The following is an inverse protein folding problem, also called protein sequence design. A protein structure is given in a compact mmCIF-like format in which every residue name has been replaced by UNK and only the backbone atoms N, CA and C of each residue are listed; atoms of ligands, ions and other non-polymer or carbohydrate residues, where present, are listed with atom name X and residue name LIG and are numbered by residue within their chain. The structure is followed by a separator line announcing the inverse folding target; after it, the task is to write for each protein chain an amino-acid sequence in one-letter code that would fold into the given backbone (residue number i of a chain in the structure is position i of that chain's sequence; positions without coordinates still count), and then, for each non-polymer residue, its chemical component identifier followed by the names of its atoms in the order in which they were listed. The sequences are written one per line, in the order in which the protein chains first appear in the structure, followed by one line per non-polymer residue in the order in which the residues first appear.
data_IF_751958839816
#
_entry.id   IF_751958839816
#
_cell.length_a   1.000
_cell.length_b   1.000
_cell.length_c   1.000
_cell.angle_alpha   90.00
_cell.angle_beta   90.00
_cell.angle_gamma   90.00
#
_symmetry.space_group_name_H-M   'P 1'
#
loop_
_entity.id
_entity.type
_entity.pdbx_description
1 polymer ?
#
# COMPACT_ATOMS: atom_id res chain seq x y z
N UNK A 1 -11.28 -46.16 25.13
CA UNK A 1 -9.68 -45.58 26.18
C UNK A 1 -9.43 -44.52 24.69
N UNK A 2 -7.94 -44.68 25.08
CA UNK A 2 -6.97 -43.30 23.70
C UNK A 2 -7.72 -43.13 22.81
N UNK A 3 -7.86 -44.12 21.32
CA UNK A 3 -8.50 -43.95 20.58
C UNK A 3 -9.75 -43.82 20.61
N UNK A 4 -10.57 -43.65 21.33
CA UNK A 4 -11.59 -42.86 21.77
C UNK A 4 -12.14 -41.92 21.95
N UNK A 5 -10.77 -41.49 22.96
CA UNK A 5 -10.78 -40.11 23.94
C UNK A 5 -10.38 -39.34 22.50
N UNK A 6 -9.23 -39.18 21.79
CA UNK A 6 -9.07 -38.60 20.53
C UNK A 6 -9.98 -38.39 19.63
N UNK A 7 -11.20 -39.57 19.37
CA UNK A 7 -12.21 -39.32 18.25
C UNK A 7 -13.36 -38.84 19.04
N UNK A 8 -13.08 -38.44 20.29
CA UNK A 8 -13.92 -37.14 21.62
C UNK A 8 -13.61 -35.97 21.20
N UNK A 9 -12.34 -35.73 21.05
CA UNK A 9 -11.69 -34.72 20.67
C UNK A 9 -11.92 -33.82 19.58
N UNK A 10 -11.67 -35.16 18.73
CA UNK A 10 -11.80 -34.77 17.25
C UNK A 10 -13.03 -34.45 16.90
N UNK A 11 -14.34 -34.21 17.26
CA UNK A 11 -15.80 -34.32 17.46
C UNK A 11 -15.71 -33.10 18.15
N UNK A 12 -14.87 -32.36 19.03
CA UNK A 12 -15.56 -31.62 19.93
C UNK A 12 -14.71 -30.18 19.33
N UNK A 13 -13.89 -30.15 18.37
CA UNK A 13 -13.33 -29.67 17.23
C UNK A 13 -13.78 -29.51 16.30
N UNK A 14 -14.25 -30.49 15.76
CA UNK A 14 -15.03 -30.56 15.04
C UNK A 14 -16.31 -29.75 15.17
N UNK A 15 -17.18 -29.74 16.18
CA UNK A 15 -18.14 -28.94 16.67
C UNK A 15 -18.07 -27.31 16.94
N UNK A 16 -16.68 -27.45 17.28
CA UNK A 16 -16.92 -25.50 17.48
C UNK A 16 -16.16 -24.95 16.51
N UNK A 17 -15.58 -25.89 15.17
CA UNK A 17 -15.69 -25.62 13.66
C UNK A 17 -16.73 -25.25 12.91
N UNK A 18 -17.57 -25.77 13.35
CA UNK A 18 -19.29 -25.67 12.76
C UNK A 18 -19.68 -24.37 13.26
N UNK A 19 -19.48 -23.45 14.07
CA UNK A 19 -20.23 -22.62 14.48
C UNK A 19 -19.76 -20.98 13.82
N UNK A 20 -18.37 -21.61 13.03
CA UNK A 20 -17.41 -20.74 12.42
C UNK A 20 -18.29 -19.90 10.88
N UNK A 21 -18.25 -21.34 10.53
CA UNK A 21 -19.16 -21.36 8.39
C UNK A 21 -20.36 -20.66 8.63
N UNK A 22 -20.45 -19.09 8.37
CA UNK A 22 -21.48 -18.56 8.37
C UNK A 22 -21.99 -17.99 7.00
N UNK A 23 -22.73 -19.12 6.22
CA UNK A 23 -23.28 -18.58 4.69
C UNK A 23 -23.65 -17.35 4.47
N UNK A 24 -22.95 -16.78 3.78
CA UNK A 24 -23.74 -14.94 2.65
C UNK A 24 -25.37 -15.37 2.51
N UNK A 25 -25.81 -14.21 2.56
CA UNK A 25 -27.35 -14.26 1.81
C UNK A 25 -27.51 -14.23 0.89
N UNK A 26 -27.88 -14.39 -0.22
CA UNK A 26 -28.24 -14.69 -1.48
C UNK A 26 -28.89 -13.36 -1.95
N UNK A 27 -28.45 -12.29 -2.79
CA UNK A 27 -28.77 -11.12 -3.07
C UNK A 27 -30.29 -11.46 -4.09
N UNK A 28 -31.28 -10.41 -4.29
CA UNK A 28 -31.87 -10.79 -4.66
C UNK A 28 -32.00 -10.79 -6.35
N UNK A 29 -32.58 -11.20 -7.13
CA UNK A 29 -32.40 -12.23 -8.13
C UNK A 29 -31.12 -12.77 -9.19
N UNK A 30 -30.06 -13.30 -7.87
CA UNK A 30 -29.57 -14.68 -8.33
C UNK A 30 -29.75 -15.93 -8.07
N UNK A 31 -29.98 -16.97 -9.01
CA UNK A 31 -30.14 -18.23 -8.39
C UNK A 31 -29.53 -18.90 -7.19
N UNK A 32 -29.58 -19.42 -6.34
CA UNK A 32 -29.12 -19.92 -4.98
C UNK A 32 -28.24 -20.88 -5.28
N UNK A 33 -28.44 -21.85 -6.49
CA UNK A 33 -27.45 -22.98 -6.92
C UNK A 33 -26.06 -22.11 -7.69
N UNK A 34 -26.20 -20.66 -7.93
CA UNK A 34 -24.88 -20.63 -8.76
C UNK A 34 -23.84 -20.02 -7.44
N UNK A 35 -24.21 -20.12 -6.46
CA UNK A 35 -23.37 -19.78 -5.10
C UNK A 35 -23.09 -21.16 -4.59
N UNK A 36 -21.83 -21.51 -4.38
CA UNK A 36 -21.00 -22.82 -3.59
C UNK A 36 -21.65 -23.05 -2.15
N UNK A 37 -21.86 -23.60 -1.81
CA UNK A 37 -22.11 -23.80 -0.24
C UNK A 37 -20.52 -24.06 0.27
N UNK A 38 -20.51 -23.03 1.35
CA UNK A 38 -19.41 -23.22 2.30
C UNK A 38 -19.40 -23.39 2.84
N UNK A 39 -20.69 -24.78 3.81
CA UNK A 39 -20.32 -25.69 4.53
C UNK A 39 -20.34 -26.83 3.52
N UNK A 40 -20.46 -27.25 2.20
CA UNK A 40 -19.36 -28.23 1.57
C UNK A 40 -18.14 -28.22 1.30
N UNK A 41 -17.75 -26.78 0.83
CA UNK A 41 -16.37 -26.14 0.93
C UNK A 41 -15.23 -26.12 2.05
N UNK A 42 -16.06 -26.52 3.19
CA UNK A 42 -15.57 -27.24 4.57
C UNK A 42 -16.08 -28.49 4.82
N UNK A 43 -16.09 -29.49 3.64
CA UNK A 43 -16.57 -30.38 4.24
C UNK A 43 -17.94 -31.22 5.50
N UNK A 44 -18.41 -30.29 5.47
CA UNK A 44 -19.34 -30.81 6.78
C UNK A 44 -20.76 -30.26 6.18
N UNK A 45 -21.32 -30.03 5.31
CA UNK A 45 -22.97 -30.16 4.52
C UNK A 45 -23.51 -31.46 4.46
N UNK A 46 -24.60 -31.56 5.50
CA UNK A 46 -25.53 -32.89 5.68
C UNK A 46 -26.72 -32.63 4.44
N UNK A 47 -26.72 -31.46 4.02
CA UNK A 47 -27.47 -31.60 2.83
C UNK A 47 -27.42 -32.01 1.52
N UNK A 48 -26.31 -32.46 1.19
CA UNK A 48 -26.20 -33.43 -0.14
C UNK A 48 -26.76 -32.62 -1.40
N UNK A 49 -27.36 -33.55 -2.30
CA UNK A 49 -27.77 -32.97 -3.40
C UNK A 49 -29.41 -32.24 -3.26
N UNK A 50 -29.25 -32.12 -1.97
CA UNK A 50 -30.89 -31.07 -1.41
C UNK A 50 -30.77 -30.06 -1.02
N UNK A 51 -29.10 -29.85 -0.75
CA UNK A 51 -28.51 -28.30 -0.54
C UNK A 51 -29.07 -27.59 -1.77
N UNK A 52 -29.28 -25.69 -0.78
CA UNK A 52 -29.97 -24.76 -1.75
C UNK A 52 -29.18 -24.28 -2.58
N UNK A 53 -27.30 -24.36 -2.53
CA UNK A 53 -26.47 -23.80 -2.83
C UNK A 53 -25.73 -25.07 -3.50
N UNK A 54 -24.60 -24.72 -4.40
CA UNK A 54 -23.78 -25.42 -5.56
C UNK A 54 -22.80 -26.48 -4.51
N UNK A 55 -22.67 -27.73 -5.09
CA UNK A 55 -21.80 -28.70 -4.40
C UNK A 55 -20.59 -28.84 -5.46
N UNK A 56 -20.47 -27.90 -6.78
CA UNK A 56 -19.68 -27.85 -7.60
C UNK A 56 -18.69 -26.86 -7.16
N UNK A 57 -17.10 -27.23 -7.15
CA UNK A 57 -16.26 -26.35 -6.56
C UNK A 57 -15.79 -25.25 -7.79
N UNK A 58 -15.86 -26.07 -9.14
CA UNK A 58 -15.52 -25.10 -10.61
C UNK A 58 -16.56 -23.92 -10.55
N UNK A 59 -18.09 -23.36 -9.81
CA UNK A 59 -18.70 -22.49 -9.49
C UNK A 59 -17.71 -21.42 -8.79
N UNK A 60 -17.41 -22.05 -7.69
CA UNK A 60 -16.32 -20.77 -7.12
C UNK A 60 -14.76 -20.46 -7.77
N UNK A 61 -14.45 -21.10 -8.42
CA UNK A 61 -13.60 -20.40 -9.26
C UNK A 61 -14.25 -19.38 -10.51
N UNK A 62 -14.13 -18.23 -9.30
CA UNK A 62 -13.64 -16.49 -9.90
C UNK A 62 -12.22 -16.81 -9.87
N UNK A 63 -11.88 -17.46 -11.36
CA UNK A 63 -10.82 -17.79 -12.26
C UNK A 63 -10.03 -16.31 -11.74
N UNK A 64 -8.39 -16.34 -11.97
CA UNK A 64 -7.96 -14.86 -11.65
C UNK A 64 -8.75 -14.04 -12.97
N UNK A 65 -8.91 -12.76 -12.36
CA UNK A 65 -9.04 -11.76 -13.47
C UNK A 65 -7.84 -12.28 -14.35
N UNK A 66 -8.31 -12.25 -15.94
CA UNK A 66 -7.46 -12.51 -16.72
C UNK A 66 -6.48 -10.49 -17.08
N UNK A 67 -5.59 -10.67 -16.94
CA UNK A 67 -5.07 -9.67 -16.51
C UNK A 67 -5.27 -8.56 -18.42
N UNK A 68 -5.61 -7.61 -18.16
CA UNK A 68 -6.14 -7.03 -19.56
C UNK A 68 -5.28 -6.32 -20.43
N UNK A 69 -3.70 -6.77 -19.70
CA UNK A 69 -2.59 -6.18 -20.54
C UNK A 69 -1.82 -7.02 -21.23
N UNK A 70 -2.14 -8.45 -20.36
CA UNK A 70 -1.02 -9.68 -21.07
C UNK A 70 -1.73 -10.04 -22.06
N UNK A 71 -1.94 -10.82 -23.29
CA UNK A 71 -2.19 -11.84 -24.21
C UNK A 71 -1.86 -13.14 -24.02
N UNK A 72 -2.43 -14.19 -23.12
CA UNK A 72 -2.35 -15.33 -22.91
C UNK A 72 -1.13 -15.62 -24.02
N UNK A 73 -1.26 -15.70 -25.41
CA UNK A 73 -0.17 -15.91 -26.49
C UNK A 73 1.46 -15.54 -26.25
N UNK A 74 1.62 -14.58 -25.06
CA UNK A 74 2.97 -14.18 -24.97
C UNK A 74 3.34 -14.35 -24.10
N UNK A 75 3.07 -15.93 -23.06
CA UNK A 75 3.94 -16.85 -22.56
C UNK A 75 4.76 -17.25 -22.37
N UNK A 76 5.62 -17.63 -24.20
CA UNK A 76 6.26 -18.34 -24.26
C UNK A 76 7.20 -17.88 -24.72
N UNK A 77 8.57 -17.15 -23.52
CA UNK A 77 9.20 -16.35 -24.01
C UNK A 77 10.70 -17.01 -24.44
N UNK A 78 10.95 -16.67 -25.92
CA UNK A 78 12.33 -17.18 -26.43
C UNK A 78 13.78 -17.69 -25.51
N UNK A 79 13.66 -17.50 -24.57
CA UNK A 79 14.83 -17.60 -23.55
C UNK A 79 15.44 -19.33 -22.91
N UNK A 80 13.86 -19.63 -22.85
CA UNK A 80 14.40 -21.22 -22.35
C UNK A 80 14.68 -21.71 -23.76
N UNK A 81 14.86 -21.68 -25.13
CA UNK A 81 14.77 -22.39 -26.19
C UNK A 81 15.90 -23.11 -26.65
N UNK A 82 16.03 -24.74 -26.59
CA UNK A 82 17.14 -25.25 -26.81
C UNK A 82 17.45 -25.25 -28.53
N UNK A 83 18.95 -25.12 -28.97
CA UNK A 83 19.08 -25.31 -30.16
C UNK A 83 18.41 -25.84 -31.45
N UNK A 84 17.99 -27.31 -30.49
CA UNK A 84 17.32 -27.92 -31.23
C UNK A 84 15.64 -27.97 -31.73
N UNK A 85 15.02 -27.36 -30.80
CA UNK A 85 13.93 -26.43 -30.99
C UNK A 85 13.57 -25.24 -31.88
N UNK A 86 14.60 -24.14 -31.82
CA UNK A 86 14.71 -23.22 -32.86
C UNK A 86 14.91 -23.65 -34.37
N UNK A 87 15.42 -24.94 -34.81
CA UNK A 87 15.82 -25.68 -36.14
C UNK A 87 14.70 -26.19 -36.52
N UNK A 88 14.04 -26.76 -35.13
CA UNK A 88 12.37 -27.55 -35.84
C UNK A 88 11.08 -26.61 -36.17
N UNK A 89 11.63 -25.75 -35.28
CA UNK A 89 10.62 -24.28 -35.54
C UNK A 89 11.34 -23.63 -36.95
N UNK A 90 12.28 -23.51 -37.00
CA UNK A 90 12.75 -22.63 -38.04
C UNK A 90 12.24 -23.30 -39.73
N UNK A 91 12.42 -24.99 -39.78
CA UNK A 91 11.76 -25.93 -40.54
C UNK A 91 10.08 -25.37 -40.80
N UNK A 92 9.80 -25.82 -40.10
CA UNK A 92 7.90 -25.14 -39.75
C UNK A 92 7.62 -24.17 -40.11
N UNK A 93 7.92 -22.96 -40.03
CA UNK A 93 8.11 -21.39 -40.49
C UNK A 93 8.83 -21.87 -41.62
N UNK A 94 9.10 -22.45 -42.12
CA UNK A 94 9.66 -22.22 -43.71
C UNK A 94 8.56 -23.50 -44.84
N UNK A 95 7.87 -23.90 -44.06
CA UNK A 95 6.82 -24.86 -44.82
C UNK A 95 5.55 -24.33 -44.52
N UNK A 96 5.67 -23.87 -43.60
CA UNK A 96 4.08 -22.71 -43.91
C UNK A 96 4.10 -21.45 -43.25
N UNK A 97 3.97 -20.42 -44.00
CA UNK A 97 4.20 -18.90 -44.16
C UNK A 97 3.17 -18.38 -43.40
N UNK A 98 3.25 -18.16 -42.30
CA UNK A 98 2.16 -17.93 -40.76
C UNK A 98 1.67 -16.94 -40.95
N UNK A 99 0.22 -16.63 -41.82
CA UNK A 99 -0.44 -15.50 -41.98
C UNK A 99 -0.78 -14.79 -40.86
N UNK A 100 -1.22 -15.81 -39.33
CA UNK A 100 -1.79 -15.37 -38.09
C UNK A 100 -0.53 -15.11 -37.09
N UNK A 101 0.40 -14.23 -37.56
CA UNK A 101 0.69 -13.69 -36.97
C UNK A 101 -0.16 -12.23 -36.37
N UNK A 102 -0.34 -12.56 -34.97
CA UNK A 102 -1.19 -11.73 -34.14
C UNK A 102 -0.46 -10.18 -34.19
N UNK A 103 -1.65 -9.52 -35.04
CA UNK A 103 -1.33 -7.90 -35.18
C UNK A 103 -1.29 -7.31 -33.72
N UNK A 104 -0.61 -6.46 -33.95
CA UNK A 104 -0.22 -5.11 -32.59
C UNK A 104 -1.65 -4.35 -32.32
N UNK A 105 -2.72 -4.02 -33.31
CA UNK A 105 -3.59 -4.10 -33.32
C UNK A 105 -4.21 -4.86 -32.74
N UNK A 106 -5.26 -4.01 -32.04
CA UNK A 106 -6.19 -4.37 -30.86
C UNK A 106 -7.54 -4.85 -31.40
N UNK A 107 -7.87 -6.03 -30.97
CA UNK A 107 -9.52 -6.44 -31.93
C UNK A 107 -10.32 -5.18 -31.20
N UNK A 108 -11.72 -4.98 -32.14
CA UNK A 108 -12.15 -4.30 -31.91
C UNK A 108 -13.58 -4.76 -30.99
N UNK A 109 -13.88 -6.19 -30.54
CA UNK A 109 -14.58 -6.62 -30.29
C UNK A 109 -14.20 -6.83 -28.84
N UNK A 110 -12.98 -6.78 -28.67
CA UNK A 110 -12.47 -7.06 -27.21
C UNK A 110 -12.11 -5.65 -26.84
N UNK A 111 -12.46 -4.68 -27.13
CA UNK A 111 -12.18 -3.14 -27.08
C UNK A 111 -13.86 -2.62 -26.36
N UNK A 112 -14.66 -3.39 -27.17
CA UNK A 112 -15.97 -3.40 -26.94
C UNK A 112 -16.54 -4.09 -25.57
N UNK A 113 -15.91 -4.99 -25.21
CA UNK A 113 -16.41 -6.18 -24.51
C UNK A 113 -15.32 -5.92 -22.77
N UNK A 114 -14.55 -4.95 -22.92
CA UNK A 114 -13.77 -4.17 -21.98
C UNK A 114 -14.35 -2.89 -21.64
N UNK A 115 -15.18 -2.16 -22.57
CA UNK A 115 -15.81 -1.49 -22.45
C UNK A 115 -17.08 -1.40 -21.64
N UNK A 116 -17.52 -2.78 -22.27
CA UNK A 116 -18.85 -3.43 -21.60
C UNK A 116 -18.69 -3.86 -20.34
N UNK A 117 -17.47 -4.39 -20.12
CA UNK A 117 -17.21 -4.89 -18.59
C UNK A 117 -17.53 -6.39 -18.70
N UNK A 118 -17.24 -6.97 -19.70
CA UNK A 118 -18.11 -8.50 -20.17
C UNK A 118 -17.10 -9.15 -20.50
N UNK A 119 -15.74 -8.58 -20.77
CA UNK A 119 -14.29 -9.56 -20.91
C UNK A 119 -14.07 -10.40 -19.48
N UNK A 120 -13.53 -11.36 -19.42
CA UNK A 120 -13.01 -12.36 -18.53
C UNK A 120 -12.96 -13.52 -19.20
N UNK A 121 -12.82 -14.70 -18.18
CA UNK A 121 -12.86 -16.41 -18.20
C UNK A 121 -13.78 -17.02 -19.25
N UNK A 122 -14.52 -16.77 -19.75
CA UNK A 122 -15.95 -16.96 -20.60
C UNK A 122 -16.07 -16.27 -21.72
N UNK A 123 -15.24 -14.87 -21.51
CA UNK A 123 -15.07 -14.33 -23.01
C UNK A 123 -14.72 -14.94 -24.48
N UNK A 124 -15.56 -15.15 -24.94
CA UNK A 124 -14.95 -15.88 -26.89
C UNK A 124 -14.83 -14.74 -27.62
N UNK A 125 -13.86 -14.08 -28.19
CA UNK A 125 -13.85 -13.28 -29.49
C UNK A 125 -15.00 -13.95 -30.13
N UNK A 126 -15.51 -13.29 -30.79
CA UNK A 126 -16.68 -13.78 -32.36
C UNK A 126 -15.64 -13.65 -33.81
N UNK A 127 -14.76 -12.70 -33.54
CA UNK A 127 -14.10 -13.29 -34.53
C UNK A 127 -12.54 -14.28 -34.79
N UNK A 128 -13.06 -15.59 -34.04
CA UNK A 128 -12.13 -16.37 -34.16
C UNK A 128 -11.45 -16.77 -32.75
N UNK A 129 -12.41 -16.41 -31.67
CA UNK A 129 -11.83 -17.12 -30.44
C UNK A 129 -9.88 -16.78 -30.01
N UNK A 130 -9.38 -17.73 -30.30
CA UNK A 130 -8.02 -18.16 -30.29
C UNK A 130 -7.27 -17.52 -31.00
N UNK A 131 -7.95 -18.04 -32.51
CA UNK A 131 -7.21 -17.72 -33.94
C UNK A 131 -7.92 -16.53 -34.27
N UNK A 132 -8.09 -15.47 -33.61
CA UNK A 132 -8.15 -13.66 -33.93
C UNK A 132 -7.13 -13.03 -34.75
N UNK A 133 -6.59 -12.78 -35.59
CA UNK A 133 -5.84 -12.02 -36.27
C UNK A 133 -5.32 -10.74 -35.58
N UNK A 134 -5.96 -9.96 -34.32
CA UNK A 134 -5.90 -9.16 -33.70
C UNK A 134 -5.44 -9.67 -32.14
N UNK A 135 -4.65 -8.64 -31.26
CA UNK A 135 -4.30 -8.76 -30.16
C UNK A 135 -5.76 -8.75 -28.93
N UNK A 136 -5.79 -9.23 -27.96
CA UNK A 136 -6.93 -9.28 -26.80
C UNK A 136 -6.26 -9.18 -25.38
N UNK A 137 -5.28 -8.19 -25.71
CA UNK A 137 -4.66 -7.03 -24.82
C UNK A 137 -5.13 -5.81 -25.04
N UNK A 138 -5.20 -5.11 -24.10
CA UNK A 138 -5.30 -3.40 -24.33
C UNK A 138 -3.19 -3.40 -24.32
N UNK A 139 -3.31 -2.20 -25.36
CA UNK A 139 -1.32 -1.71 -25.32
C UNK A 139 -1.34 -0.87 -24.14
N UNK A 140 0.11 -1.36 -23.63
CA UNK A 140 0.05 -0.46 -22.33
C UNK A 140 0.09 1.32 -22.66
N UNK A 141 -0.45 1.78 -21.64
CA UNK A 141 -1.07 3.09 -21.43
C UNK A 141 -2.20 3.52 -21.88
N UNK A 142 -3.27 2.45 -22.59
CA UNK A 142 -4.09 2.67 -22.95
C UNK A 142 -5.53 3.08 -21.85
N UNK A 143 -5.49 3.76 -21.60
CA UNK A 143 -6.72 4.12 -20.58
C UNK A 143 -8.53 3.80 -21.25
N UNK A 144 -9.10 3.02 -20.41
CA UNK A 144 -11.07 3.01 -21.10
C UNK A 144 -11.25 4.60 -21.34
N UNK A 145 -12.45 4.95 -22.32
CA UNK A 145 -13.13 6.26 -22.31
C UNK A 145 -13.77 5.92 -21.32
N UNK A 146 -14.49 4.90 -20.31
CA UNK A 146 -15.13 5.70 -18.92
C UNK A 146 -14.06 5.19 -17.90
N UNK A 147 -12.84 4.88 -17.80
CA UNK A 147 -12.39 5.28 -16.75
C UNK A 147 -12.05 6.92 -17.11
N UNK A 148 -11.02 7.10 -18.09
CA UNK A 148 -10.99 8.56 -18.71
C UNK A 148 -11.88 9.67 -18.57
N UNK A 149 -13.34 9.39 -18.66
CA UNK A 149 -14.63 10.43 -18.28
C UNK A 149 -14.20 10.22 -17.22
N UNK A 150 -14.40 9.42 -16.14
CA UNK A 150 -14.20 9.31 -14.54
C UNK A 150 -13.46 10.30 -13.82
N UNK A 151 -11.85 9.73 -14.26
CA UNK A 151 -11.13 10.96 -14.37
C UNK A 151 -11.12 12.47 -14.23
N UNK A 152 -11.95 12.55 -15.96
CA UNK A 152 -11.67 14.20 -15.87
C UNK A 152 -13.29 14.54 -15.17
N UNK A 153 -13.92 13.58 -14.51
CA UNK A 153 -15.38 14.27 -14.16
C UNK A 153 -14.92 15.18 -12.84
N UNK A 154 -13.95 13.40 -11.99
CA UNK A 154 -13.26 13.89 -10.48
C UNK A 154 -12.26 15.09 -10.61
N UNK A 155 -11.37 15.48 -11.65
CA UNK A 155 -10.73 16.64 -11.92
C UNK A 155 -11.78 18.19 -12.11
N UNK A 156 -12.95 17.86 -12.93
CA UNK A 156 -13.77 18.79 -13.10
C UNK A 156 -14.38 19.02 -11.81
N UNK A 157 -14.78 18.39 -10.65
CA UNK A 157 -15.42 18.44 -9.25
C UNK A 157 -14.27 19.14 -8.65
N UNK A 158 -13.13 19.24 -8.88
CA UNK A 158 -12.06 20.00 -8.03
C UNK A 158 -11.72 21.36 -8.38
N UNK A 159 -12.83 22.06 -8.01
CA UNK A 159 -13.07 23.60 -7.93
C UNK A 159 -11.68 24.12 -7.51
N UNK A 160 -11.01 25.24 -8.59
CA UNK A 160 -10.06 25.82 -7.96
C UNK A 160 -9.55 26.35 -6.30
N UNK A 161 -8.62 26.47 -5.54
CA UNK A 161 -8.47 27.21 -4.78
C UNK A 161 -8.86 28.53 -4.63
N UNK A 162 -8.32 29.02 -5.84
CA UNK A 162 -9.15 30.20 -5.88
C UNK A 162 -10.45 31.14 -6.47
N UNK A 163 -11.06 29.74 -6.73
CA UNK A 163 -12.17 29.71 -7.11
C UNK A 163 -13.53 29.22 -5.64
N UNK A 164 -13.13 28.70 -4.89
CA UNK A 164 -13.34 28.60 -3.81
C UNK A 164 -13.50 29.84 -3.12
N UNK A 165 -11.95 30.44 -2.90
CA UNK A 165 -12.08 31.62 -2.08
C UNK A 165 -12.70 32.72 -2.48
N UNK A 166 -13.14 32.73 -3.99
CA UNK A 166 -13.62 33.81 -4.61
C UNK A 166 -15.18 33.60 -3.62
N UNK A 167 -15.68 32.51 -4.17
CA UNK A 167 -16.98 31.75 -3.48
C UNK A 167 -17.24 32.15 -2.21
N UNK A 168 -16.19 32.07 -1.08
CA UNK A 168 -16.39 32.28 0.36
C UNK A 168 -16.25 34.16 0.31
N UNK A 169 -15.52 34.37 -0.14
CA UNK A 169 -15.22 36.14 -0.31
C UNK A 169 -16.98 36.80 -0.51
N UNK A 170 -17.37 36.39 -1.61
CA UNK A 170 -18.80 36.75 -2.01
C UNK A 170 -19.73 36.75 -0.84
N UNK A 171 -19.60 35.56 0.21
CA UNK A 171 -20.47 35.11 1.01
C UNK A 171 -20.34 35.75 2.43
N UNK A 172 -19.31 36.01 2.44
CA UNK A 172 -18.98 37.14 3.49
C UNK A 172 -19.41 38.18 3.41
N UNK A 173 -20.57 38.47 3.62
CA UNK A 173 -20.84 39.99 4.02
C UNK A 173 -20.39 41.20 5.15
N UNK A 174 -19.76 40.46 6.33
CA UNK A 174 -19.53 41.21 7.19
C UNK A 174 -17.74 40.89 7.37
N UNK A 175 -16.57 42.18 7.35
CA UNK A 175 -15.17 41.80 7.63
C UNK A 175 -15.09 42.85 9.23
N UNK A 176 -14.57 42.12 9.98
CA UNK A 176 -14.06 42.49 11.34
C UNK A 176 -12.33 42.97 11.44
N UNK A 177 -12.04 44.13 11.35
CA UNK A 177 -10.41 44.43 11.40
C UNK A 177 -9.51 43.47 12.32
N UNK A 178 -8.99 42.86 11.88
CA UNK A 178 -8.23 41.29 12.74
C UNK A 178 -7.13 42.45 13.50
N UNK A 179 -7.34 42.66 15.06
CA UNK A 179 -6.86 43.13 15.57
C UNK A 179 -5.57 42.00 16.25
N UNK A 180 -4.39 42.54 16.91
CA UNK A 180 -3.71 41.65 17.22
C UNK A 180 -4.21 40.30 18.47
N UNK A 181 -5.04 41.09 19.64
CA UNK A 181 -5.61 40.68 20.81
C UNK A 181 -6.94 39.47 20.22
N UNK A 182 -7.35 40.05 19.04
CA UNK A 182 -8.51 39.04 18.38
C UNK A 182 -7.63 37.67 17.43
N UNK A 183 -6.69 38.04 17.07
CA UNK A 183 -5.38 36.82 16.66
C UNK A 183 -5.46 36.06 17.24
N UNK A 184 -4.65 36.57 18.84
CA UNK A 184 -4.27 35.42 19.97
C UNK A 184 -5.31 34.61 20.93
N UNK A 185 -6.64 35.63 20.89
CA UNK A 185 -7.97 34.47 20.92
C UNK A 185 -8.60 33.98 20.04
N UNK A 186 -8.31 33.50 18.47
CA UNK A 186 -8.75 33.03 17.16
C UNK A 186 -7.16 31.98 17.18
N UNK A 187 -6.26 32.17 17.57
CA UNK A 187 -4.93 31.23 17.96
C UNK A 187 -5.12 30.22 19.01
N UNK A 188 -5.45 30.74 20.08
CA UNK A 188 -5.58 29.53 21.55
C UNK A 188 -6.63 28.70 20.90
N UNK A 189 -7.93 29.25 20.75
CA UNK A 189 -9.27 28.63 19.88
C UNK A 189 -8.92 27.80 18.98
N UNK A 190 -7.78 27.77 18.13
CA UNK A 190 -7.43 26.84 17.30
C UNK A 190 -6.97 26.30 17.60
N UNK A 191 -5.97 26.05 18.52
CA UNK A 191 -4.88 25.04 18.94
C UNK A 191 -6.01 24.30 20.31
N UNK A 192 -6.66 24.67 20.95
CA UNK A 192 -8.01 24.18 21.53
C UNK A 192 -8.82 23.51 20.67
N UNK A 193 -9.14 23.52 19.63
CA UNK A 193 -10.03 22.96 18.73
C UNK A 193 -9.29 21.26 18.33
N UNK A 194 -7.79 21.90 17.64
CA UNK A 194 -7.00 20.74 16.91
C UNK A 194 -6.50 19.88 18.11
N UNK A 195 -6.54 20.19 19.43
CA UNK A 195 -5.95 19.46 20.70
C UNK A 195 -6.87 18.50 20.82
N UNK A 196 -8.11 19.07 20.92
CA UNK A 196 -9.80 18.46 21.43
C UNK A 196 -9.66 17.37 20.21
N UNK A 197 -9.45 17.67 18.57
CA UNK A 197 -9.99 16.37 18.01
C UNK A 197 -8.75 15.99 17.72
N UNK A 198 -7.29 15.58 18.11
CA UNK A 198 -6.57 14.57 18.47
C UNK A 198 -6.33 13.90 19.26
N UNK A 199 -7.19 14.45 20.34
CA UNK A 199 -7.16 13.63 22.25
C UNK A 199 -8.72 12.84 21.36
N UNK A 200 -9.64 13.18 21.03
CA UNK A 200 -10.30 12.63 20.05
C UNK A 200 -9.82 11.02 19.57
N UNK A 201 -8.89 11.50 18.91
CA UNK A 201 -8.63 10.80 17.78
C UNK A 201 -7.39 9.59 18.45
N UNK A 202 -6.72 9.90 19.10
CA UNK A 202 -5.47 9.26 20.33
C UNK A 202 -6.99 8.64 21.29
N UNK A 203 -8.33 8.85 22.23
CA UNK A 203 -9.02 7.95 22.79
C UNK A 203 -9.59 7.10 21.83
N UNK A 204 -9.84 7.42 20.75
CA UNK A 204 -10.41 6.08 19.97
C UNK A 204 -9.27 5.25 19.04
N UNK A 205 -8.08 5.49 19.08
CA UNK A 205 -7.18 4.80 18.77
C UNK A 205 -7.04 3.88 20.66
N UNK A 206 -7.14 4.36 21.67
CA UNK A 206 -7.06 3.68 22.88
C UNK A 206 -7.92 2.72 23.07
N UNK A 207 -9.56 3.20 22.40
CA UNK A 207 -10.54 2.50 22.55
C UNK A 207 -10.68 0.94 21.63
N UNK A 208 -9.77 1.46 20.33
CA UNK A 208 -9.94 -0.10 19.76
C UNK A 208 -8.35 -0.70 19.53
N UNK A 209 -7.74 -0.25 20.81
CA UNK A 209 -6.41 -1.01 20.82
C UNK A 209 -5.51 -1.21 19.83
N UNK A 210 -5.38 0.39 19.66
CA UNK A 210 -3.84 0.57 18.42
C UNK A 210 -3.67 1.76 18.48
N UNK A 211 -2.86 2.06 19.59
CA UNK A 211 -2.12 2.96 20.24
C UNK A 211 -0.97 2.53 19.89
N UNK A 212 0.52 3.74 19.17
CA UNK A 212 1.53 3.41 18.97
C UNK A 212 2.39 2.85 19.91
N UNK A 213 3.28 2.24 20.09
CA UNK A 213 4.90 2.23 21.08
C UNK A 213 4.65 3.01 21.64
N UNK A 214 5.16 4.09 21.42
CA UNK A 214 5.41 5.56 22.10
C UNK A 214 4.32 6.23 22.76
N UNK A 215 3.01 5.78 22.05
CA UNK A 215 1.78 6.30 22.82
C UNK A 215 1.38 5.69 24.13
N UNK A 216 1.84 4.39 23.56
CA UNK A 216 1.60 3.04 25.28
C UNK A 216 2.49 3.37 25.69
N UNK A 217 4.00 3.91 26.07
CA UNK A 217 4.84 3.94 27.11
C UNK A 217 4.85 5.68 27.55
N UNK A 218 4.02 6.53 26.86
CA UNK A 218 4.26 7.72 27.53
C UNK A 218 2.96 7.61 27.87
N UNK A 219 1.96 6.80 27.81
CA UNK A 219 0.51 6.38 29.01
C UNK A 219 1.23 5.92 30.28
N UNK A 220 1.90 4.75 30.01
CA UNK A 220 2.39 3.94 31.09
C UNK A 220 3.49 3.41 30.85
N UNK A 221 4.55 4.14 30.76
CA UNK A 221 6.03 3.68 30.61
C UNK A 221 6.19 2.47 31.84
N UNK A 222 5.46 1.69 33.17
CA UNK A 222 5.70 1.23 34.05
C UNK A 222 5.20 -0.98 33.57
N UNK A 223 4.34 -0.37 32.19
CA UNK A 223 4.00 -1.49 31.57
C UNK A 223 5.18 -1.87 30.78
N UNK A 224 6.82 -1.36 30.83
CA UNK A 224 7.71 -1.64 29.18
C UNK A 224 8.65 -1.54 30.68
N UNK A 225 8.96 -2.48 30.95
CA UNK A 225 10.03 -3.72 31.87
C UNK A 225 11.38 -4.59 31.16
N UNK A 226 12.16 -3.84 30.79
CA UNK A 226 13.51 -4.82 30.31
C UNK A 226 14.02 -5.88 31.07
N UNK A 227 13.31 -7.15 30.71
CA UNK A 227 13.52 -8.50 30.99
C UNK A 227 15.64 -8.48 30.77
N UNK A 228 15.60 -8.13 32.40
CA UNK A 228 17.33 -9.19 32.43
C UNK A 228 17.82 -9.83 31.98
N UNK A 229 17.41 -10.94 31.83
CA UNK A 229 17.62 -12.48 31.47
C UNK A 229 17.10 -12.71 29.96
N UNK A 230 16.75 -11.84 29.36
CA UNK A 230 16.55 -11.70 27.97
C UNK A 230 17.71 -11.79 26.90
N UNK A 231 18.87 -10.98 27.59
CA UNK A 231 20.02 -10.54 27.19
C UNK A 231 21.13 -11.85 26.98
N UNK A 232 21.08 -12.67 27.81
CA UNK A 232 21.58 -14.08 28.08
C UNK A 232 20.86 -15.67 26.95
N UNK A 233 19.55 -15.23 26.86
CA UNK A 233 18.95 -15.95 26.15
C UNK A 233 19.00 -16.00 24.43
N UNK A 234 19.25 -14.45 24.28
CA UNK A 234 19.87 -14.40 23.11
C UNK A 234 21.24 -13.99 22.54
N UNK A 235 22.32 -14.50 22.71
CA UNK A 235 23.57 -14.80 22.28
C UNK A 235 23.48 -14.11 20.43
N UNK A 236 23.63 -12.67 20.51
CA UNK A 236 23.84 -12.37 18.75
C UNK A 236 25.38 -13.44 18.65
N UNK A 237 25.04 -14.41 17.44
CA UNK A 237 25.98 -14.75 16.91
C UNK A 237 26.64 -13.80 16.30
N UNK A 238 27.93 -12.88 16.59
CA UNK A 238 28.83 -12.44 15.28
C UNK A 238 29.32 -13.23 14.83
N UNK A 239 29.20 -13.36 13.39
CA UNK A 239 29.65 -14.34 12.58
C UNK A 239 31.75 -14.46 12.54
N UNK A 240 32.26 -15.88 13.34
CA UNK A 240 33.21 -16.53 13.64
C UNK A 240 33.99 -16.10 12.15
N UNK A 241 34.96 -14.84 12.16
CA UNK A 241 35.96 -14.42 11.12
C UNK A 241 36.69 -16.05 10.47
N UNK A 242 36.47 -16.37 9.88
CA UNK A 242 36.73 -17.77 9.51
C UNK A 242 38.13 -17.47 9.46
N UNK A 243 39.03 -17.52 9.35
CA UNK A 243 40.40 -17.48 9.29
C UNK A 243 41.13 -18.80 8.72
N UNK A 244 40.89 -19.32 7.29
CA UNK A 244 40.78 -20.17 6.67
C UNK A 244 42.45 -20.08 5.79
N UNK A 245 43.64 -19.89 6.65
CA UNK A 245 45.33 -19.52 5.73
C UNK A 245 45.61 -20.57 5.70
N UNK A 246 44.88 -21.48 4.51
CA UNK A 246 46.27 -22.48 3.51
C UNK A 246 47.27 -21.74 2.52
N UNK A 247 48.59 -21.88 2.38
CA UNK A 247 49.45 -21.61 1.29
C UNK A 247 49.71 -21.94 0.54
N UNK A 248 50.30 -22.09 -0.37
CA UNK A 248 51.42 -21.12 -0.64
C UNK A 248 51.59 -20.70 -2.47
N UNK A 249 52.29 -20.26 -3.37
CA UNK A 249 53.05 -18.08 -2.67
C UNK A 249 52.35 -17.34 -3.83
N UNK A 250 52.67 -16.47 -4.62
CA UNK A 250 53.88 -15.76 -4.79
C UNK A 250 53.48 -14.04 -4.60
N UNK A 251 54.31 -13.71 -4.29
CA UNK A 251 54.60 -12.10 -4.39
C UNK A 251 53.56 -10.91 -3.82
N UNK A 252 54.12 -9.46 -3.85
CA UNK A 252 55.44 -9.19 -3.05
C UNK A 252 55.18 -7.49 -2.32
N UNK A 253 56.12 -7.41 -1.21
CA UNK A 253 56.07 -5.97 -0.97
C UNK A 253 55.67 -6.00 0.40
N UNK A 254 56.60 -6.07 1.85
CA UNK A 254 56.07 -5.45 2.75
C UNK A 254 56.94 -4.77 3.55
N UNK A 255 57.63 -4.02 4.46
CA UNK A 255 57.22 -4.53 6.05
C UNK A 255 56.70 -3.76 6.73
N UNK A 256 56.08 -4.48 7.56
CA UNK A 256 56.32 -3.97 9.42
C UNK A 256 56.72 -3.36 10.38
N UNK A 257 56.00 -2.65 10.55
CA UNK A 257 56.48 -1.42 12.12
C UNK A 257 55.84 -1.16 13.26
N UNK A 258 55.50 -2.63 14.22
CA UNK A 258 55.61 -2.86 15.77
C UNK A 258 54.53 -1.90 16.48
N UNK A 259 53.43 -2.73 17.02
CA UNK A 259 53.24 -3.08 18.55
C UNK A 259 52.68 -2.02 19.66
N UNK A 260 51.80 -1.66 19.46
CA UNK A 260 51.38 -1.49 20.96
C UNK A 260 51.65 -0.55 22.27
N UNK A 261 50.51 0.25 22.50
CA UNK A 261 50.68 1.19 23.86
C UNK A 261 48.96 1.49 23.75
N UNK A 262 48.19 1.85 25.13
CA UNK A 262 47.00 1.43 25.84
C UNK A 262 45.80 2.91 25.27
N UNK A 263 44.52 2.18 25.46
CA UNK A 263 43.96 3.28 26.61
C UNK A 263 43.04 4.52 25.46
N UNK A 264 41.64 3.74 25.03
CA UNK A 264 40.72 4.58 25.80
C UNK A 264 39.64 5.65 24.78
N UNK A 265 38.37 6.17 24.86
CA UNK A 265 37.55 7.08 24.91
C UNK A 265 37.42 7.57 23.31
N UNK A 266 36.38 8.11 23.30
CA UNK A 266 35.74 8.82 22.36
C UNK A 266 34.92 7.86 20.67
N UNK A 267 34.12 7.45 20.62
CA UNK A 267 32.61 8.41 20.00
C UNK A 267 33.19 8.77 18.75
N UNK A 268 31.73 8.67 17.54
CA UNK A 268 31.41 8.98 16.65
C UNK A 268 30.19 8.58 16.46
N UNK A 269 29.06 9.22 15.93
CA UNK A 269 27.51 9.35 15.68
C UNK A 269 27.36 8.44 14.24
N UNK A 270 26.04 9.22 13.58
CA UNK A 270 25.15 8.88 12.63
C UNK A 270 24.23 7.84 12.67
N UNK A 271 22.80 7.63 12.20
CA UNK A 271 22.13 8.49 11.63
C UNK A 271 20.69 8.17 12.61
N UNK A 272 20.12 9.16 13.38
CA UNK A 272 18.55 9.17 13.75
C UNK A 272 17.60 10.20 12.68
N UNK A 273 16.59 9.65 12.28
CA UNK A 273 15.53 10.72 11.92
C UNK A 273 14.43 11.54 12.50
N UNK A 274 15.13 12.20 13.01
CA UNK A 274 14.09 13.55 14.18
C UNK A 274 13.76 14.39 13.35
N UNK A 275 12.62 14.38 12.74
CA UNK A 275 11.66 15.09 12.52
C UNK A 275 11.31 16.41 13.23
N UNK A 276 11.61 16.76 14.79
CA UNK A 276 11.31 16.90 15.79
C UNK A 276 11.12 18.65 15.76
N UNK A 277 10.67 19.00 14.51
CA UNK A 277 10.63 20.83 14.03
C UNK A 277 9.49 21.36 14.95
N UNK A 278 9.61 21.74 16.72
CA UNK A 278 9.19 22.29 17.21
C UNK A 278 9.83 23.15 18.13
N UNK A 279 10.37 23.95 17.04
CA UNK A 279 11.17 25.36 17.76
C UNK A 279 10.65 26.11 19.14
N UNK A 280 12.21 25.51 19.87
CA UNK A 280 12.20 25.77 20.83
C UNK A 280 10.86 27.51 21.54
N UNK A 281 10.61 27.45 22.99
CA UNK A 281 9.79 28.56 22.82
C UNK A 281 11.05 30.19 23.12
N UNK A 282 11.87 29.53 23.44
CA UNK A 282 13.48 30.59 23.73
C UNK A 282 13.71 31.26 22.14
N UNK A 283 13.95 30.31 21.28
CA UNK A 283 14.37 30.49 20.13
C UNK A 283 13.13 31.51 19.32
N UNK A 284 11.74 31.12 19.66
CA UNK A 284 10.73 31.84 18.91
C UNK A 284 10.81 33.58 19.82
N UNK A 285 11.47 33.84 20.93
CA UNK A 285 11.29 34.76 21.90
C UNK A 285 12.22 35.47 21.33
N UNK A 286 13.69 34.68 20.69
CA UNK A 286 14.64 35.68 20.31
C UNK A 286 14.17 35.83 18.87
N UNK A 287 13.78 35.05 18.19
CA UNK A 287 12.64 35.59 17.00
C UNK A 287 12.53 36.99 16.93
N UNK A 288 11.08 37.34 17.65
CA UNK A 288 10.62 38.10 18.32
C UNK A 288 11.71 39.94 18.90
N UNK A 289 12.61 38.98 19.70
CA UNK A 289 13.66 40.32 19.48
C UNK A 289 14.23 40.56 18.47
N UNK A 290 14.56 39.78 17.66
CA UNK A 290 15.28 40.22 16.54
C UNK A 290 14.51 41.04 15.28
N UNK A 291 13.10 40.71 15.32
CA UNK A 291 12.12 41.25 14.64
C UNK A 291 11.71 42.90 15.22
N UNK A 292 11.71 42.88 16.70
CA UNK A 292 11.62 43.93 17.11
C UNK A 292 12.76 44.95 17.19
N UNK A 293 14.10 44.38 17.07
CA UNK A 293 15.26 45.02 16.83
C UNK A 293 15.36 45.49 15.01
N UNK A 294 14.51 45.15 13.96
CA UNK A 294 14.79 45.49 13.24
C UNK A 294 14.00 46.32 12.59
N UNK A 295 12.31 46.45 13.25
CA UNK A 295 11.53 47.80 12.77
C UNK A 295 12.20 49.43 12.14
N UNK A 296 12.08 49.51 11.26
CA UNK A 296 12.52 50.52 10.69
C UNK A 296 12.35 51.60 10.87
N UNK A 297 12.60 52.60 11.76
CA UNK A 297 12.32 53.79 11.87
C UNK A 297 11.74 54.28 11.12
N UNK A 298 10.32 54.36 11.02
CA UNK A 298 9.20 55.39 9.94
C UNK A 298 9.49 56.67 10.15
N UNK A 299 10.00 57.53 9.59
CA UNK A 299 10.10 58.83 9.87
C UNK A 299 9.13 59.23 9.10
N UNK A 300 8.15 60.12 9.69
CA UNK A 300 6.97 60.94 9.03
C UNK A 300 7.58 61.69 7.94
N UNK A 301 7.13 62.05 6.55
CA UNK A 301 7.78 62.78 5.93
C UNK A 301 6.98 64.29 6.63
N UNK A 302 8.00 65.42 6.83
CA UNK A 302 7.22 66.49 7.61
C UNK A 302 6.57 67.94 6.21
N UNK A 303 5.43 67.72 7.05
CA UNK A 303 4.43 68.83 6.66
C UNK A 303 5.04 70.14 5.86
N UNK A 304 5.17 70.61 4.73
CA UNK A 304 5.68 71.73 3.81
C UNK A 304 4.96 73.00 4.03
N UNK A 305 4.22 72.77 4.83
CA UNK A 305 3.42 75.00 5.02
C UNK A 305 2.39 75.23 4.43
N UNK A 306 1.21 75.89 5.24
CA UNK A 306 0.93 77.45 4.79
C UNK A 306 0.35 77.60 6.59
N UNK A 307 0.57 78.95 7.18
CA UNK A 307 0.13 80.29 6.51
C UNK A 307 -0.79 80.53 5.95
#
# INVERSE_FOLDING_TARGET
KKKEEEKAREKELNDLFKIAVTQPKVPPGVDPKSIVCEFFKAGQCTKGFKCKFSHDLNVQRKGEKIDIYSDKRDQETMEDWDQETLEKVVESKKTEYNQNKPTEIVCKHFLEAVEKKQYGWFWVCPNGGKDCHYRHALPPGYVLKSQMKALLEEESEKITIEEEIENQRSKTTSSTPMTTELFMQWKTKKMEEREVSLAAQRADRAKNDRMSGRELFLSDASLFVDDAEAYEAYHREEPEDTEQKGKDDTTAAGPSGTASAAADSEDILLDDDDDDDELDLDELNELEASLSRTSIQIQEPGNPGSS
#
